data_IF_645530178239
#
_entry.id   IF_645530178239
#
_cell.length_a   1.000
_cell.length_b   1.000
_cell.length_c   1.000
_cell.angle_alpha   90.00
_cell.angle_beta   90.00
_cell.angle_gamma   90.00
#
_symmetry.space_group_name_H-M   'P 1'
#
loop_
_entity.id
_entity.type
_entity.pdbx_description
1 polymer ?
#
# COMPACT_ATOMS: atom_id res chain seq x y z
N UNK A 1 39.79 -8.13 8.12
CA UNK A 1 39.14 -8.62 8.97
C UNK A 1 38.00 -7.28 9.63
N UNK A 2 38.39 -6.36 9.89
CA UNK A 2 37.37 -5.43 9.81
C UNK A 2 36.66 -4.86 8.48
N UNK A 3 36.25 -5.49 7.65
CA UNK A 3 35.71 -5.43 6.20
C UNK A 3 34.90 -6.35 6.40
N UNK A 4 34.20 -7.69 6.81
CA UNK A 4 33.53 -8.33 7.46
C UNK A 4 32.52 -8.35 7.82
N UNK A 5 32.95 -7.61 9.45
CA UNK A 5 32.00 -7.29 10.06
C UNK A 5 31.22 -6.09 10.26
N UNK A 6 31.55 -4.72 9.34
CA UNK A 6 31.31 -4.16 8.53
C UNK A 6 30.30 -4.07 7.76
N UNK A 7 30.58 -5.66 6.43
CA UNK A 7 29.89 -5.83 5.75
C UNK A 7 28.38 -6.92 6.29
N UNK A 8 28.88 -7.19 7.69
CA UNK A 8 27.44 -7.98 8.12
C UNK A 8 26.74 -7.47 8.73
N UNK A 9 26.88 -6.30 9.53
CA UNK A 9 26.51 -5.32 10.05
C UNK A 9 25.67 -4.67 8.68
N UNK A 10 26.21 -3.94 8.02
CA UNK A 10 25.19 -3.58 7.18
C UNK A 10 24.18 -4.46 6.37
N UNK A 11 24.37 -5.52 6.11
CA UNK A 11 23.36 -6.25 5.78
C UNK A 11 22.61 -6.83 6.88
N UNK A 12 22.95 -7.08 7.93
CA UNK A 12 21.85 -6.88 9.00
C UNK A 12 20.92 -5.85 8.92
N UNK A 13 21.23 -4.68 9.14
CA UNK A 13 20.16 -3.68 9.11
C UNK A 13 19.53 -3.49 7.52
N UNK A 14 19.78 -3.49 6.73
CA UNK A 14 19.06 -3.91 5.63
C UNK A 14 17.65 -4.63 5.44
N UNK A 15 18.36 -6.09 6.17
CA UNK A 15 17.51 -7.02 6.68
C UNK A 15 16.32 -6.76 7.47
N UNK A 16 16.71 -6.34 8.50
CA UNK A 16 15.74 -5.76 9.77
C UNK A 16 14.99 -4.79 8.53
N UNK A 17 15.60 -3.57 8.60
CA UNK A 17 14.73 -2.36 7.23
C UNK A 17 12.94 -3.02 6.51
N UNK A 18 13.93 -4.59 5.90
CA UNK A 18 13.22 -5.17 4.70
C UNK A 18 12.06 -6.20 5.73
N UNK A 19 12.41 -6.43 6.91
CA UNK A 19 11.58 -7.41 7.97
C UNK A 19 10.48 -5.91 8.81
N UNK A 20 10.95 -5.09 8.57
CA UNK A 20 10.42 -4.21 8.99
C UNK A 20 8.83 -3.94 8.21
N UNK A 21 9.50 -3.66 6.53
CA UNK A 21 8.61 -2.97 5.63
C UNK A 21 7.17 -4.67 5.50
N UNK A 22 7.91 -5.63 5.34
CA UNK A 22 6.67 -6.43 5.51
C UNK A 22 5.87 -6.84 6.66
N UNK A 23 6.06 -7.16 8.20
CA UNK A 23 5.65 -6.67 8.86
C UNK A 23 4.83 -5.67 8.90
N UNK A 24 5.12 -4.49 8.75
CA UNK A 24 3.90 -3.44 8.59
C UNK A 24 2.92 -3.55 6.94
N UNK A 25 3.54 -4.33 6.08
CA UNK A 25 2.61 -4.68 5.28
C UNK A 25 1.18 -5.55 5.59
N UNK A 26 1.69 -6.69 6.28
CA UNK A 26 0.86 -7.52 7.13
C UNK A 26 0.14 -7.15 8.05
N UNK A 27 0.51 -6.13 9.04
CA UNK A 27 -0.02 -5.73 9.74
C UNK A 27 -1.45 -4.68 9.01
N UNK A 28 -1.15 -4.16 8.25
CA UNK A 28 -2.34 -3.57 7.14
C UNK A 28 -3.08 -4.53 6.39
N UNK A 29 -2.78 -5.50 5.87
CA UNK A 29 -3.31 -6.35 5.53
C UNK A 29 -4.60 -6.87 6.39
N UNK A 30 -4.22 -7.44 7.75
CA UNK A 30 -4.77 -7.83 8.66
C UNK A 30 -5.65 -6.99 9.53
N UNK A 31 -5.74 -5.81 9.57
CA UNK A 31 -6.14 -4.57 10.10
C UNK A 31 -7.32 -4.24 9.20
N UNK A 32 -7.65 -4.57 7.35
CA UNK A 32 -8.14 -4.70 6.67
C UNK A 32 -9.08 -5.44 6.78
N UNK A 33 -8.83 -6.78 6.65
CA UNK A 33 -9.47 -7.59 7.20
C UNK A 33 -10.46 -7.96 7.97
N UNK A 34 -9.66 -7.60 9.17
CA UNK A 34 -10.53 -7.18 10.63
C UNK A 34 -11.62 -6.59 10.43
N UNK A 35 -11.22 -5.07 9.53
CA UNK A 35 -12.13 -4.09 9.35
C UNK A 35 -13.86 -4.35 8.40
N UNK A 36 -13.39 -5.14 7.58
CA UNK A 36 -14.12 -5.45 6.51
C UNK A 36 -14.93 -6.87 7.30
N UNK A 37 -14.37 -7.57 8.25
CA UNK A 37 -14.99 -8.74 8.98
C UNK A 37 -15.90 -7.36 9.93
N UNK A 38 -15.52 -6.86 10.56
CA UNK A 38 -16.35 -5.92 11.93
C UNK A 38 -17.45 -5.41 11.47
N UNK A 39 -17.24 -4.15 9.88
CA UNK A 39 -18.09 -3.20 9.48
C UNK A 39 -18.89 -4.06 8.35
N UNK A 40 -19.86 -5.04 8.85
CA UNK A 40 -20.61 -5.22 7.79
C UNK A 40 -22.19 -4.30 7.63
N UNK A 41 -22.26 -3.98 6.27
CA UNK A 41 -23.40 -3.30 5.30
C UNK A 41 -23.77 -4.32 4.24
N UNK A 42 -24.71 -4.28 4.19
CA UNK A 42 -25.78 -4.39 2.72
C UNK A 42 -25.01 -3.86 1.66
N UNK A 43 -24.91 -4.65 0.46
CA UNK A 43 -24.36 -4.36 -0.75
C UNK A 43 -25.35 -4.64 -1.64
N UNK A 44 -25.64 -3.75 -2.62
CA UNK A 44 -26.72 -4.35 -3.60
C UNK A 44 -26.02 -5.90 -4.95
N UNK A 45 -25.89 -6.42 -4.33
CA UNK A 45 -25.28 -7.62 -4.61
C UNK A 45 -25.80 -7.94 -6.06
N UNK A 46 -27.02 -7.84 -6.50
CA UNK A 46 -27.34 -9.10 -7.74
C UNK A 46 -27.33 -7.27 -8.97
N UNK A 47 -26.74 -6.10 -8.56
CA UNK A 47 -27.10 -5.21 -9.45
C UNK A 47 -25.12 -4.99 -9.76
N UNK A 48 -24.80 -5.00 -8.66
CA UNK A 48 -23.12 -5.04 -8.76
C UNK A 48 -22.21 -6.02 -9.64
N UNK A 49 -22.99 -7.40 -9.33
CA UNK A 49 -22.46 -8.82 -10.21
C UNK A 49 -22.47 -8.52 -11.66
N UNK A 50 -23.95 -7.91 -11.90
CA UNK A 50 -23.97 -7.46 -13.11
C UNK A 50 -23.62 -6.34 -13.92
N UNK A 51 -23.17 -4.95 -12.85
CA UNK A 51 -22.31 -3.94 -13.19
C UNK A 51 -20.78 -4.33 -13.54
N UNK A 52 -20.12 -5.29 -12.55
CA UNK A 52 -18.59 -5.93 -13.27
C UNK A 52 -18.83 -6.47 -14.33
N UNK A 53 -19.71 -7.39 -14.69
CA UNK A 53 -19.80 -8.00 -15.74
C UNK A 53 -19.70 -7.16 -17.43
N UNK A 54 -20.85 -6.30 -17.13
CA UNK A 54 -20.96 -5.26 -17.75
C UNK A 54 -20.14 -3.86 -18.15
N UNK A 55 -19.38 -3.77 -17.42
CA UNK A 55 -17.73 -2.93 -17.36
C UNK A 55 -16.80 -3.64 -17.85
N UNK A 56 -16.65 -4.65 -18.09
CA UNK A 56 -15.40 -5.27 -17.83
C UNK A 56 -14.99 -5.52 -19.56
N UNK A 57 -15.79 -5.08 -20.15
CA UNK A 57 -15.87 -4.73 -21.79
C UNK A 57 -15.64 -6.40 -22.77
N UNK A 58 -16.44 -7.36 -21.64
CA UNK A 58 -15.91 -8.80 -21.89
C UNK A 58 -14.87 -9.26 -21.60
N UNK A 59 -14.03 -8.55 -20.87
CA UNK A 59 -13.02 -9.50 -20.37
C UNK A 59 -13.03 -10.19 -19.48
N UNK A 60 -14.61 -10.13 -18.18
CA UNK A 60 -14.87 -11.13 -17.07
C UNK A 60 -16.21 -11.92 -17.20
N UNK A 61 -16.56 -12.89 -16.92
CA UNK A 61 -17.54 -13.48 -17.21
C UNK A 61 -18.34 -13.62 -16.09
N UNK A 62 -19.73 -13.76 -16.40
CA UNK A 62 -20.30 -13.98 -15.11
C UNK A 62 -20.25 -15.25 -13.95
N UNK A 63 -19.22 -16.32 -14.65
CA UNK A 63 -19.33 -17.17 -13.62
C UNK A 63 -17.48 -17.14 -12.98
N UNK A 64 -16.94 -15.75 -13.45
CA UNK A 64 -15.75 -15.72 -13.12
C UNK A 64 -16.21 -14.57 -11.82
N UNK A 65 -17.20 -13.57 -12.41
CA UNK A 65 -17.77 -12.59 -11.21
C UNK A 65 -18.54 -13.73 -9.75
N UNK A 66 -19.03 -15.10 -10.42
CA UNK A 66 -19.74 -15.53 -9.02
C UNK A 66 -18.42 -16.17 -8.33
N UNK A 67 -17.71 -16.79 -8.94
CA UNK A 67 -16.33 -17.49 -8.20
C UNK A 67 -15.59 -16.81 -6.88
N UNK A 68 -15.23 -15.09 -8.00
CA UNK A 68 -14.81 -14.68 -6.92
C UNK A 68 -15.36 -13.42 -6.28
N UNK A 69 -16.76 -13.15 -6.10
CA UNK A 69 -17.13 -12.00 -6.04
C UNK A 69 -17.16 -12.04 -4.50
N UNK A 70 -17.50 -12.76 -3.38
CA UNK A 70 -17.71 -12.90 -2.18
C UNK A 70 -16.37 -12.15 -1.53
N UNK A 71 -15.09 -13.25 -2.18
CA UNK A 71 -13.60 -12.82 -1.60
C UNK A 71 -12.28 -12.31 -2.17
N UNK A 72 -13.14 -11.48 -3.14
CA UNK A 72 -12.39 -10.51 -4.32
C UNK A 72 -13.05 -9.40 -4.18
N UNK A 73 -14.14 -9.21 -5.07
CA UNK A 73 -15.03 -7.94 -5.16
C UNK A 73 -15.76 -7.62 -3.69
N UNK A 74 -16.45 -8.17 -3.65
CA UNK A 74 -17.27 -7.85 -2.02
C UNK A 74 -15.80 -7.20 -1.23
N UNK A 75 -14.83 -7.53 -0.88
CA UNK A 75 -13.83 -7.38 0.22
C UNK A 75 -13.62 -6.18 -0.26
N UNK A 76 -12.93 -5.78 -1.37
CA UNK A 76 -12.59 -4.82 -1.93
C UNK A 76 -13.33 -3.62 -2.02
N UNK A 77 -14.87 -3.86 -2.40
CA UNK A 77 -15.77 -2.67 -2.56
C UNK A 77 -16.46 -2.28 -0.91
N UNK A 78 -16.15 -3.14 0.53
CA UNK A 78 -16.70 -2.84 1.25
C UNK A 78 -15.34 -1.71 2.10
N UNK A 79 -13.75 -2.37 1.62
CA UNK A 79 -12.76 -1.44 2.15
C UNK A 79 -12.71 -0.26 1.42
N UNK A 80 -13.42 0.06 0.14
CA UNK A 80 -13.23 1.37 -0.23
C UNK A 80 -14.12 2.02 0.05
N UNK A 81 -15.24 1.63 0.48
CA UNK A 81 -16.43 2.28 1.07
C UNK A 81 -16.29 3.18 2.86
N UNK A 82 -15.49 1.74 3.99
CA UNK A 82 -14.81 2.07 4.84
C UNK A 82 -13.83 3.16 4.82
N UNK A 83 -12.99 3.02 3.89
CA UNK A 83 -11.35 3.83 3.50
C UNK A 83 -12.17 5.62 3.22
N UNK A 84 -13.66 5.68 2.53
CA UNK A 84 -14.19 6.94 2.13
C UNK A 84 -14.23 7.19 3.43
N UNK A 85 -15.08 6.56 4.40
CA UNK A 85 -15.46 7.16 5.76
C UNK A 85 -14.62 7.25 6.26
N UNK A 86 -13.59 6.72 6.46
CA UNK A 86 -12.08 6.75 7.79
C UNK A 86 -11.77 8.41 7.01
N UNK A 87 -11.23 8.47 5.74
CA UNK A 87 -10.61 9.51 4.89
C UNK A 87 -11.87 10.60 5.17
N UNK A 88 -12.94 10.43 5.30
CA UNK A 88 -14.28 12.01 5.27
C UNK A 88 -14.21 12.62 6.69
N UNK A 89 -13.94 11.55 7.74
CA UNK A 89 -14.07 11.49 8.94
C UNK A 89 -12.87 12.24 9.63
N UNK A 90 -11.56 11.84 8.99
CA UNK A 90 -10.20 12.13 9.70
C UNK A 90 -9.76 13.26 8.60
N UNK A 91 -9.01 14.40 8.59
CA UNK A 91 -8.96 15.25 7.30
C UNK A 91 -7.23 15.06 7.44
N UNK A 92 -6.10 14.74 8.97
CA UNK A 92 -5.20 13.92 8.71
C UNK A 92 -5.08 12.72 7.26
N UNK A 93 -5.75 12.44 7.26
CA UNK A 93 -5.83 11.27 6.51
C UNK A 93 -5.71 11.73 4.86
N UNK A 94 -6.49 13.26 4.24
CA UNK A 94 -6.13 13.59 3.50
C UNK A 94 -4.80 14.03 2.35
N UNK A 95 -4.51 13.48 1.78
CA UNK A 95 -3.15 13.52 0.75
C UNK A 95 -3.22 15.29 0.39
N UNK A 96 -1.91 16.21 0.71
CA UNK A 96 -1.96 17.35 0.46
C UNK A 96 -1.04 17.31 -0.84
N UNK A 97 -0.93 18.25 -1.59
CA UNK A 97 0.18 17.94 -2.42
C UNK A 97 1.55 18.51 -2.28
N UNK A 98 1.84 19.02 -1.10
CA UNK A 98 2.77 19.03 -0.33
C UNK A 98 4.05 17.83 0.10
N UNK A 99 2.57 16.86 0.75
CA UNK A 99 3.24 15.84 0.94
C UNK A 99 3.41 14.86 -0.38
N UNK A 100 2.90 15.02 -1.30
CA UNK A 100 3.12 14.02 -2.38
C UNK A 100 4.27 14.74 -2.78
N UNK A 101 4.63 16.08 -3.24
CA UNK A 101 5.97 16.50 -3.54
C UNK A 101 7.02 15.81 -2.46
N UNK A 102 7.31 16.16 -1.31
CA UNK A 102 7.99 15.56 -0.26
C UNK A 102 8.23 13.93 -0.26
N UNK A 103 7.08 13.26 -0.48
CA UNK A 103 7.47 12.04 -0.25
C UNK A 103 8.16 11.55 -1.93
N UNK A 104 7.85 12.32 -3.15
CA UNK A 104 8.75 11.49 -3.74
C UNK A 104 9.87 12.26 -3.48
N UNK A 105 10.70 13.40 -3.15
CA UNK A 105 11.78 13.88 -2.63
C UNK A 105 12.16 12.91 -2.10
N UNK A 106 12.17 12.07 -1.01
CA UNK A 106 12.14 11.24 -0.31
C UNK A 106 12.49 9.67 -0.93
N UNK A 107 11.47 9.64 -1.46
CA UNK A 107 12.29 8.29 -2.54
C UNK A 107 12.78 8.34 -3.19
N UNK A 108 13.10 9.43 -4.34
CA UNK A 108 14.73 9.56 -5.24
C UNK A 108 15.40 10.31 -5.02
N UNK A 109 15.14 11.26 -3.64
CA UNK A 109 16.43 11.94 -3.17
C UNK A 109 16.71 11.71 -1.54
N UNK A 110 16.14 11.01 -0.86
CA UNK A 110 16.07 10.99 0.13
C UNK A 110 17.73 11.15 0.80
N UNK A 111 18.54 10.18 -0.29
CA UNK A 111 20.20 10.48 -0.03
C UNK A 111 20.74 11.83 0.22
N UNK A 112 20.06 12.73 0.09
CA UNK A 112 20.68 14.28 -0.50
C UNK A 112 20.08 14.84 0.43
N UNK A 113 21.37 15.30 1.11
CA UNK A 113 20.46 16.71 2.08
C UNK A 113 20.80 18.23 1.33
N UNK A 114 19.06 18.45 0.67
CA UNK A 114 18.26 19.36 0.07
C UNK A 114 18.48 20.87 1.12
N UNK A 115 19.05 21.11 2.53
CA UNK A 115 18.75 21.92 3.03
C UNK A 115 20.49 22.89 2.64
N UNK A 116 21.55 21.50 2.27
CA UNK A 116 22.85 21.64 1.67
C UNK A 116 22.85 22.72 0.18
N UNK A 117 21.64 22.25 -0.47
CA UNK A 117 22.11 22.53 -2.12
C UNK A 117 21.86 23.93 -2.66
N UNK A 118 22.60 24.28 -3.34
CA UNK A 118 22.34 26.00 -4.30
C UNK A 118 21.05 25.79 -5.20
N UNK A 119 20.52 26.87 -5.04
CA UNK A 119 19.48 27.09 -5.27
C UNK A 119 18.56 26.73 -6.79
N UNK A 120 19.73 26.79 -7.36
CA UNK A 120 19.51 26.12 -8.83
C UNK A 120 19.20 25.04 -8.97
N UNK A 121 20.35 23.91 -8.56
CA UNK A 121 20.21 22.55 -7.58
C UNK A 121 18.90 22.12 -7.32
N UNK A 122 18.66 23.06 -6.29
CA UNK A 122 16.92 22.60 -5.35
C UNK A 122 15.62 22.99 -6.58
N UNK A 123 15.98 23.49 -7.30
CA UNK A 123 15.12 24.19 -8.74
C UNK A 123 14.84 23.19 -9.87
N UNK A 124 15.85 22.54 -9.95
CA UNK A 124 16.36 21.34 -11.06
C UNK A 124 15.43 20.14 -9.98
N UNK A 125 15.61 20.33 -9.01
CA UNK A 125 14.91 18.92 -7.84
C UNK A 125 13.57 19.39 -8.37
N UNK A 126 13.08 20.07 -8.52
CA UNK A 126 11.53 20.68 -8.28
C UNK A 126 11.08 20.64 -9.69
N UNK A 127 11.79 20.91 -10.63
CA UNK A 127 11.47 20.60 -12.07
C UNK A 127 11.73 18.83 -12.57
N UNK A 128 11.99 17.86 -11.97
CA UNK A 128 12.30 16.98 -12.05
C UNK A 128 10.73 16.15 -11.24
N UNK A 129 10.67 16.67 -10.12
CA UNK A 129 9.31 16.26 -9.42
C UNK A 129 8.25 16.84 -10.25
N UNK A 130 8.02 17.63 -10.62
CA UNK A 130 6.80 17.72 -11.27
C UNK A 130 6.86 17.39 -12.87
N UNK A 131 7.93 16.90 -13.22
CA UNK A 131 7.97 16.48 -14.76
C UNK A 131 7.25 14.75 -13.89
N UNK A 132 7.73 14.02 -13.24
CA UNK A 132 7.31 12.92 -12.56
C UNK A 132 5.75 12.97 -12.01
N UNK A 133 5.22 14.26 -11.69
CA UNK A 133 4.25 14.26 -11.26
C UNK A 133 3.22 14.51 -12.61
N UNK A 134 3.90 15.07 -13.69
CA UNK A 134 2.79 15.05 -14.99
C UNK A 134 2.34 13.84 -15.15
N UNK A 135 3.14 12.35 -15.22
CA UNK A 135 2.29 11.61 -15.85
C UNK A 135 1.62 10.68 -14.41
N UNK A 136 0.18 10.25 -15.26
CA UNK A 136 -0.81 10.60 -14.19
C UNK A 136 -0.74 8.93 -13.79
N UNK A 137 -0.51 7.82 -14.30
CA UNK A 137 -0.16 6.74 -13.65
C UNK A 137 1.07 6.54 -12.41
N UNK A 138 2.13 7.24 -12.86
CA UNK A 138 3.07 7.76 -11.75
C UNK A 138 2.27 8.42 -10.35
N UNK A 139 1.42 9.63 -10.83
CA UNK A 139 1.26 10.02 -9.68
C UNK A 139 -0.01 9.56 -8.74
N UNK A 140 -0.80 8.90 -9.83
CA UNK A 140 -1.33 8.08 -8.70
C UNK A 140 -1.27 6.69 -8.34
N UNK A 141 0.31 5.93 -8.87
CA UNK A 141 0.60 4.93 -7.84
C UNK A 141 1.40 5.64 -6.98
N UNK A 142 2.14 7.05 -6.70
CA UNK A 142 2.75 7.47 -5.30
C UNK A 142 1.32 8.14 -4.59
N UNK A 143 0.36 8.56 -5.15
CA UNK A 143 -0.92 9.04 -4.17
C UNK A 143 -1.27 7.90 -3.12
N UNK A 144 -1.48 6.14 -4.26
CA UNK A 144 -1.71 5.49 -3.58
C UNK A 144 -1.14 4.73 -2.52
N UNK A 145 0.26 4.65 -2.61
CA UNK A 145 1.66 4.75 -1.52
C UNK A 145 1.27 5.31 -0.59
N UNK A 146 1.11 6.57 -0.40
CA UNK A 146 0.96 7.62 0.64
C UNK A 146 0.00 7.78 1.27
N UNK A 147 -1.35 7.47 0.62
CA UNK A 147 -2.23 6.77 1.49
C UNK A 147 -2.13 5.75 2.45
N UNK A 148 -1.56 4.35 1.69
CA UNK A 148 -1.64 3.38 2.60
C UNK A 148 -0.39 3.62 3.48
N UNK A 149 0.31 4.43 3.24
CA UNK A 149 1.49 5.06 4.69
C UNK A 149 0.63 5.63 5.67
N UNK A 150 -0.29 6.63 5.51
CA UNK A 150 -0.76 7.66 6.12
C UNK A 150 -1.92 6.03 6.88
N UNK A 151 -2.53 5.34 5.80
CA UNK A 151 -3.58 4.84 7.06
C UNK A 151 -3.10 3.47 7.48
N UNK A 152 -2.04 3.16 6.89
CA UNK A 152 -0.94 2.03 7.62
C UNK A 152 -1.13 3.48 9.22
N UNK A 153 -0.40 4.50 9.33
CA UNK A 153 0.02 5.16 10.59
C UNK A 153 -1.19 5.32 11.44
N UNK A 154 -2.34 5.58 11.08
CA UNK A 154 -3.65 5.81 11.36
C UNK A 154 -3.83 4.98 12.70
N UNK A 155 -4.25 3.48 11.74
CA UNK A 155 -4.87 2.07 12.08
C UNK A 155 -3.71 1.89 13.52
N UNK A 156 -2.56 1.85 13.11
CA UNK A 156 -1.70 1.50 14.41
C UNK A 156 -1.61 2.25 15.59
N UNK A 157 -2.28 3.70 15.59
CA UNK A 157 -2.31 4.52 16.61
C UNK A 157 -3.83 4.25 17.41
N UNK A 158 -4.56 3.76 16.11
CA UNK A 158 -6.35 3.64 16.81
C UNK A 158 -6.78 2.50 16.82
N UNK A 159 -5.51 1.26 16.63
CA UNK A 159 -6.39 -0.18 16.54
C UNK A 159 -5.03 -0.86 17.75
N UNK A 160 -5.41 -1.53 18.83
CA UNK A 160 -4.63 -2.25 19.43
C UNK A 160 -4.17 -3.08 19.01
N UNK A 161 -2.46 -3.05 18.82
CA UNK A 161 -2.04 -3.59 18.08
C UNK A 161 -0.93 -4.88 19.31
N UNK A 162 -1.08 -6.07 18.74
CA UNK A 162 -0.11 -6.84 19.75
C UNK A 162 0.96 -7.32 19.11
N UNK A 163 2.30 -7.08 19.61
CA UNK A 163 3.61 -7.48 19.14
C UNK A 163 3.87 -9.29 19.47
N UNK A 164 4.02 -9.76 18.24
CA UNK A 164 4.35 -10.93 19.05
C UNK A 164 6.18 -11.34 18.32
N UNK A 165 6.85 -11.83 19.32
CA UNK A 165 7.97 -11.97 18.70
C UNK A 165 8.34 -13.19 18.31
N UNK A 166 8.86 -13.61 16.93
CA UNK A 166 8.76 -14.59 16.52
C UNK A 166 10.57 -14.89 15.47
N UNK A 167 10.64 -16.23 15.49
CA UNK A 167 12.14 -16.39 14.61
C UNK A 167 11.68 -16.28 13.01
N UNK A 168 13.10 -16.03 12.14
CA UNK A 168 12.78 -16.58 11.12
C UNK A 168 11.63 -16.89 10.34
N UNK A 169 11.40 -18.48 11.03
CA UNK A 169 10.36 -19.51 10.07
C UNK A 169 8.98 -19.27 10.06
N UNK A 170 8.72 -18.47 11.79
CA UNK A 170 7.88 -18.02 11.88
C UNK A 170 7.28 -16.97 11.41
N UNK A 171 8.26 -16.42 10.88
CA UNK A 171 7.97 -15.00 10.39
C UNK A 171 7.53 -15.54 8.95
N UNK A 172 8.49 -15.70 7.74
CA UNK A 172 7.91 -16.72 6.56
C UNK A 172 6.93 -16.70 6.74
N UNK A 173 6.44 -18.33 7.77
CA UNK A 173 5.08 -18.76 7.83
C UNK A 173 3.71 -17.90 7.53
N UNK A 174 4.19 -16.44 8.54
CA UNK A 174 2.96 -15.63 8.65
C UNK A 174 2.99 -14.48 7.28
N UNK A 175 3.92 -14.37 6.75
CA UNK A 175 4.23 -13.59 5.40
C UNK A 175 3.78 -14.66 4.37
N UNK A 176 3.68 -15.76 4.06
CA UNK A 176 3.48 -16.74 2.52
C UNK A 176 2.12 -16.66 2.04
N UNK A 177 1.58 -16.75 2.93
CA UNK A 177 0.12 -16.55 2.08
C UNK A 177 -0.18 -14.96 1.53
N UNK A 178 0.18 -14.13 2.07
CA UNK A 178 0.37 -12.77 1.50
C UNK A 178 0.76 -12.31 0.47
N UNK A 179 2.06 -13.54 0.01
CA UNK A 179 3.18 -12.80 -0.75
C UNK A 179 2.24 -14.07 -1.77
N UNK A 180 1.90 -15.08 -1.69
CA UNK A 180 1.19 -16.15 -2.78
C UNK A 180 -0.22 -15.24 -3.61
N UNK A 181 -1.02 -14.61 -2.61
CA UNK A 181 -2.01 -13.86 -2.47
C UNK A 181 -1.65 -12.41 -4.06
N UNK A 182 -0.32 -11.72 -3.53
CA UNK A 182 -0.27 -11.15 -3.72
C UNK A 182 0.40 -11.38 -5.42
N UNK A 183 1.05 -11.93 -5.91
CA UNK A 183 1.78 -12.58 -7.23
C UNK A 183 0.42 -13.17 -7.87
N UNK A 184 -0.84 -14.03 -7.33
CA UNK A 184 -2.17 -13.84 -7.98
C UNK A 184 -2.69 -12.94 -8.83
N UNK A 185 -2.52 -12.14 -7.70
CA UNK A 185 -3.11 -10.50 -8.04
C UNK A 185 -2.27 -9.89 -9.22
N UNK A 186 -1.06 -10.01 -9.21
CA UNK A 186 0.05 -9.55 -10.25
C UNK A 186 -0.24 -10.23 -11.35
N UNK A 187 -0.36 -11.57 -11.12
CA UNK A 187 -0.37 -12.18 -12.76
C UNK A 187 -1.23 -12.11 -13.87
N UNK A 188 -2.63 -11.69 -12.85
CA UNK A 188 -3.96 -11.71 -13.15
C UNK A 188 -4.05 -10.38 -14.24
N UNK A 189 -3.65 -9.26 -13.67
CA UNK A 189 -3.24 -7.84 -13.97
C UNK A 189 -2.59 -7.48 -15.23
N UNK A 190 -1.38 -8.79 -15.43
CA UNK A 190 -0.55 -8.80 -17.06
C UNK A 190 -1.04 -9.50 -17.41
N UNK A 191 -2.33 -10.04 -17.72
CA UNK A 191 -2.74 -10.97 -18.74
C UNK A 191 -4.32 -10.28 -19.14
#
# INVERSE_FOLDING_TARGET
MKDIETFRSKVAVEMEKQYVLEAERMFYNKAIDQLVEEIKFDLPDTFLKRWIVENSEGKITAEDVEKNYENGYVKSLRWQLIEEVLVKQNPELVIKNEEVRNFVRSMYFGHMDVETLDEETKKRLDDIIDAILKDDNQRQNINNQLADKKLTAYLKENMTVTMVDTDYEGFVQAVLPQVELAKEETEKEAE
#
